data_IF_283346497231
#
_entry.id   IF_283346497231
#
_cell.length_a   1.000
_cell.length_b   1.000
_cell.length_c   1.000
_cell.angle_alpha   90.00
_cell.angle_beta   90.00
_cell.angle_gamma   90.00
#
_symmetry.space_group_name_H-M   'P 1'
#
loop_
_entity.id
_entity.type
_entity.pdbx_description
1 polymer ?
#
# COMPACT_ATOMS: atom_id res chain seq x y z
N UNK A 1 -49.21 -27.01 21.43
CA UNK A 1 -48.55 -27.02 19.83
C UNK A 1 -47.52 -25.97 19.74
N UNK A 2 -47.00 -26.73 19.52
CA UNK A 2 -45.44 -25.52 18.98
C UNK A 2 -45.13 -25.28 17.34
N UNK A 3 -45.63 -23.79 17.21
CA UNK A 3 -44.76 -23.58 15.76
C UNK A 3 -43.57 -23.61 15.31
N UNK A 4 -43.53 -24.34 14.19
CA UNK A 4 -42.35 -24.53 13.54
C UNK A 4 -41.33 -23.31 13.05
N UNK A 5 -40.19 -23.23 12.65
CA UNK A 5 -39.42 -22.16 12.64
C UNK A 5 -39.42 -22.16 10.71
N UNK A 6 -39.67 -20.43 10.46
CA UNK A 6 -39.34 -20.09 9.18
C UNK A 6 -38.12 -20.48 8.96
N UNK A 7 -37.61 -21.21 7.21
CA UNK A 7 -37.31 -21.04 6.28
C UNK A 7 -35.96 -20.84 6.27
N UNK A 8 -34.80 -22.11 6.23
CA UNK A 8 -33.95 -21.84 5.96
C UNK A 8 -33.65 -21.53 4.36
N UNK A 9 -33.28 -20.60 3.92
CA UNK A 9 -32.98 -20.26 2.11
C UNK A 9 -31.90 -21.18 1.47
N UNK A 10 -32.22 -21.63 0.44
CA UNK A 10 -31.02 -22.36 -0.42
C UNK A 10 -30.21 -21.84 -0.87
N UNK A 11 -28.69 -22.26 0.04
CA UNK A 11 -27.72 -22.00 -0.84
C UNK A 11 -27.44 -22.22 -2.25
N UNK A 12 -27.31 -20.73 -3.16
CA UNK A 12 -26.82 -20.88 -4.20
C UNK A 12 -25.55 -20.49 -4.53
N UNK A 13 -24.55 -21.79 -4.94
CA UNK A 13 -23.79 -21.77 -5.15
C UNK A 13 -22.44 -20.36 -4.92
N UNK A 14 -21.47 -20.71 -4.70
CA UNK A 14 -20.14 -19.97 -5.64
C UNK A 14 -20.07 -20.28 -6.76
N UNK A 15 -20.18 -19.13 -7.79
CA UNK A 15 -19.93 -19.10 -9.55
C UNK A 15 -18.22 -18.60 -8.67
N UNK A 16 -17.56 -19.33 -9.65
CA UNK A 16 -15.79 -19.01 -10.16
C UNK A 16 -16.19 -18.16 -10.68
N UNK A 17 -15.71 -16.63 -10.52
CA UNK A 17 -15.31 -15.56 -11.20
C UNK A 17 -14.46 -16.10 -12.06
N UNK A 18 -15.28 -16.57 -13.68
CA UNK A 18 -14.02 -16.25 -14.86
C UNK A 18 -13.50 -15.23 -15.30
N UNK A 19 -12.53 -14.85 -15.47
CA UNK A 19 -11.99 -13.30 -15.79
C UNK A 19 -13.63 -12.32 -16.48
N UNK A 20 -13.45 -12.04 -16.27
CA UNK A 20 -14.69 -10.71 -15.97
C UNK A 20 -14.50 -10.33 -17.68
N UNK A 21 -14.95 -10.36 -18.55
CA UNK A 21 -15.29 -9.66 -19.73
C UNK A 21 -16.52 -8.96 -19.38
N UNK A 22 -16.48 -7.47 -19.56
CA UNK A 22 -17.72 -6.41 -19.34
C UNK A 22 -18.81 -6.59 -20.73
N UNK A 23 -19.86 -6.66 -19.85
CA UNK A 23 -21.45 -6.57 -21.00
C UNK A 23 -21.23 -5.59 -21.82
N UNK A 24 -22.06 -5.94 -22.51
CA UNK A 24 -22.58 -4.25 -23.18
C UNK A 24 -22.98 -3.31 -23.05
N UNK A 25 -24.03 -3.12 -21.32
CA UNK A 25 -24.39 -2.03 -21.06
C UNK A 25 -23.01 -1.56 -19.90
N UNK A 26 -22.09 -2.23 -19.24
CA UNK A 26 -20.81 -2.05 -18.63
C UNK A 26 -20.30 -0.84 -19.86
N UNK A 27 -20.07 -1.91 -20.67
CA UNK A 27 -18.80 -0.83 -22.49
C UNK A 27 -19.88 0.26 -22.33
N UNK A 28 -20.62 0.35 -22.90
CA UNK A 28 -21.61 1.94 -23.03
C UNK A 28 -21.55 2.70 -21.82
N UNK A 29 -21.73 1.90 -20.90
CA UNK A 29 -21.88 2.92 -19.65
C UNK A 29 -20.06 4.05 -19.30
N UNK A 30 -19.59 3.21 -19.97
CA UNK A 30 -17.72 3.50 -20.07
C UNK A 30 -17.52 4.50 -21.02
N UNK A 31 -17.88 4.39 -22.07
CA UNK A 31 -17.71 4.81 -23.31
C UNK A 31 -18.57 5.98 -23.65
N UNK A 32 -19.54 6.43 -22.35
CA UNK A 32 -20.24 7.44 -22.19
C UNK A 32 -20.00 8.56 -21.36
N UNK A 33 -18.95 8.03 -20.23
CA UNK A 33 -18.35 8.41 -19.67
C UNK A 33 -16.53 8.95 -20.03
N UNK A 34 -16.53 8.96 -21.58
CA UNK A 34 -15.32 9.04 -22.19
C UNK A 34 -14.24 10.58 -21.70
N UNK A 35 -14.52 11.00 -20.76
CA UNK A 35 -12.84 11.64 -20.70
C UNK A 35 -12.26 11.53 -18.90
N UNK A 36 -12.57 10.78 -18.57
CA UNK A 36 -11.91 10.54 -17.26
C UNK A 36 -11.39 9.01 -17.01
N UNK A 37 -11.30 7.96 -17.86
CA UNK A 37 -10.57 6.43 -17.62
C UNK A 37 -9.38 6.99 -18.49
N UNK A 38 -8.37 7.33 -17.42
CA UNK A 38 -6.93 6.71 -18.70
C UNK A 38 -7.00 4.50 -18.42
N UNK A 39 -7.83 4.58 -19.03
CA UNK A 39 -7.41 3.02 -19.50
C UNK A 39 -5.42 2.90 -19.91
N UNK A 40 -5.01 2.09 -18.70
CA UNK A 40 -3.81 2.04 -19.15
C UNK A 40 -3.61 0.76 -19.93
N UNK A 41 -4.45 0.57 -21.23
CA UNK A 41 -4.30 -0.48 -22.60
C UNK A 41 -3.09 -0.01 -23.91
N UNK A 42 -2.27 0.30 -23.29
CA UNK A 42 -1.02 -0.47 -24.23
C UNK A 42 -0.43 -1.49 -23.15
N UNK A 43 -1.08 -3.13 -24.16
CA UNK A 43 -0.05 -4.02 -23.42
C UNK A 43 0.98 -4.12 -23.48
N UNK A 44 2.30 -3.46 -22.39
CA UNK A 44 3.66 -3.37 -22.81
C UNK A 44 4.20 -4.31 -23.67
N UNK A 45 4.78 -3.52 -24.35
CA UNK A 45 6.26 -5.06 -24.81
C UNK A 45 6.41 -5.82 -24.36
N UNK A 46 7.22 -6.69 -24.65
CA UNK A 46 8.19 -7.33 -24.20
C UNK A 46 9.62 -6.65 -23.46
N UNK A 47 10.01 -6.05 -24.32
CA UNK A 47 11.19 -5.53 -23.90
C UNK A 47 11.19 -4.29 -23.33
N UNK A 48 9.92 -3.47 -23.32
CA UNK A 48 9.56 -2.53 -22.09
C UNK A 48 9.57 -3.64 -20.64
N UNK A 49 8.70 -4.56 -20.56
CA UNK A 49 8.31 -5.18 -19.95
C UNK A 49 10.12 -5.90 -18.97
N UNK A 50 10.88 -6.62 -19.66
CA UNK A 50 12.07 -6.62 -19.60
C UNK A 50 12.70 -5.05 -19.03
N UNK A 51 13.01 -4.50 -19.59
CA UNK A 51 13.74 -3.36 -19.10
C UNK A 51 12.97 -2.99 -17.51
N UNK A 52 12.01 -2.85 -17.51
CA UNK A 52 11.57 -2.65 -16.47
C UNK A 52 11.34 -3.48 -15.64
N UNK A 53 11.34 -4.83 -15.70
CA UNK A 53 12.02 -5.94 -14.51
C UNK A 53 13.56 -5.67 -14.43
N UNK A 54 14.65 -5.52 -15.69
CA UNK A 54 15.69 -5.05 -15.14
C UNK A 54 15.75 -3.88 -14.08
N UNK A 55 15.10 -2.87 -14.83
CA UNK A 55 15.00 -1.80 -13.03
C UNK A 55 14.66 -2.44 -12.10
N UNK A 56 13.86 -3.00 -11.79
CA UNK A 56 13.19 -3.60 -10.43
C UNK A 56 13.98 -4.33 -10.09
N UNK A 57 14.86 -5.33 -10.31
CA UNK A 57 15.56 -6.16 -10.23
C UNK A 57 17.17 -5.67 -9.59
N UNK A 58 17.17 -4.13 -9.64
CA UNK A 58 18.09 -3.17 -9.28
C UNK A 58 17.96 -2.31 -8.42
N UNK A 59 15.91 -2.87 -7.77
CA UNK A 59 15.83 -1.80 -6.58
C UNK A 59 16.17 -3.33 -5.43
N UNK A 60 16.42 -4.66 -6.08
CA UNK A 60 16.86 -5.20 -4.70
C UNK A 60 17.85 -5.62 -4.51
N UNK A 61 18.27 -5.25 -3.03
CA UNK A 61 16.87 -5.27 -1.87
C UNK A 61 16.19 -4.09 -2.12
N UNK A 62 14.88 -3.93 -2.18
CA UNK A 62 13.87 -2.47 -1.77
C UNK A 62 14.73 -1.78 -0.83
N UNK A 63 14.53 -0.18 -1.29
CA UNK A 63 14.83 0.54 -0.79
C UNK A 63 14.41 0.98 0.95
N UNK A 64 13.21 0.51 1.28
CA UNK A 64 12.96 0.12 2.08
C UNK A 64 11.77 -0.84 2.93
N UNK A 65 11.69 -1.75 3.55
CA UNK A 65 10.80 -3.12 4.18
C UNK A 65 10.03 -2.36 5.48
N UNK A 66 8.93 -2.65 5.04
CA UNK A 66 7.95 -2.53 6.61
C UNK A 66 7.58 -4.26 7.43
N UNK A 67 8.27 -4.20 8.57
CA UNK A 67 7.86 -5.16 9.10
C UNK A 67 7.21 -5.11 9.97
N UNK A 68 6.70 -6.20 10.88
CA UNK A 68 5.66 -6.53 11.54
C UNK A 68 4.03 -5.91 11.43
N UNK A 69 3.84 -5.01 10.06
CA UNK A 69 2.51 -4.46 10.03
C UNK A 69 2.22 -4.52 8.87
N UNK A 70 1.44 -5.99 8.88
CA UNK A 70 1.44 -6.47 7.11
C UNK A 70 0.21 -5.35 6.60
N UNK A 71 -0.01 -5.11 5.29
CA UNK A 71 -0.72 -4.48 4.47
C UNK A 71 -0.23 -3.31 4.74
N UNK A 72 0.75 -2.23 5.29
CA UNK A 72 1.21 -1.05 4.90
C UNK A 72 2.95 -1.29 3.96
N UNK A 73 2.37 -0.02 3.32
CA UNK A 73 3.36 -0.13 1.81
C UNK A 73 4.30 0.91 2.24
N UNK A 74 5.38 0.91 1.84
CA UNK A 74 6.62 1.79 1.82
C UNK A 74 6.75 2.28 0.71
N UNK A 75 7.34 4.22 0.34
CA UNK A 75 7.41 4.89 -1.13
C UNK A 75 8.12 5.32 -0.51
N UNK A 76 9.71 5.22 -0.97
CA UNK A 76 11.02 6.15 -0.68
C UNK A 76 10.29 7.27 -1.99
N UNK A 77 10.74 8.25 -1.63
CA UNK A 77 11.57 9.28 -2.15
C UNK A 77 12.80 9.70 -1.98
N UNK A 78 13.50 9.79 -3.68
CA UNK A 78 14.64 10.87 -3.19
C UNK A 78 15.10 11.86 -3.81
N UNK A 79 15.67 12.78 -3.23
CA UNK A 79 15.68 14.23 -3.95
C UNK A 79 17.10 14.37 -4.37
N UNK A 80 16.89 15.30 -5.65
CA UNK A 80 18.63 15.54 -6.18
C UNK A 80 19.31 15.85 -5.17
N UNK A 81 19.06 16.61 -4.34
CA UNK A 81 19.87 16.65 -3.17
C UNK A 81 20.51 15.29 -2.38
N UNK A 82 19.81 14.51 -2.51
CA UNK A 82 20.49 12.90 -1.54
C UNK A 82 19.33 13.21 -0.60
N UNK A 83 18.15 14.42 -0.49
CA UNK A 83 17.34 13.92 1.31
C UNK A 83 16.21 12.87 0.74
N UNK A 84 16.28 12.06 1.76
CA UNK A 84 14.89 11.16 1.27
C UNK A 84 14.24 11.35 2.29
N UNK A 85 12.79 10.53 1.76
CA UNK A 85 11.75 10.75 2.47
C UNK A 85 10.82 9.49 2.04
N UNK A 86 10.20 8.85 2.78
CA UNK A 86 9.36 7.71 3.03
C UNK A 86 8.26 7.85 3.40
N UNK A 87 7.18 7.60 1.96
CA UNK A 87 5.61 7.92 2.88
C UNK A 87 5.72 6.13 2.99
N UNK A 88 4.65 6.02 4.33
CA UNK A 88 3.77 4.82 4.88
C UNK A 88 2.52 4.75 4.47
N UNK A 89 2.10 3.90 3.82
CA UNK A 89 0.36 4.27 3.67
C UNK A 89 0.11 2.33 4.23
N UNK A 90 -0.51 3.20 5.16
CA UNK A 90 -1.82 1.81 5.88
C UNK A 90 -3.09 1.64 4.92
N UNK A 91 -3.30 0.53 4.55
CA UNK A 91 -4.24 0.25 4.03
C UNK A 91 -5.36 -1.14 4.33
N UNK A 92 -5.07 -1.38 5.66
CA UNK A 92 -5.92 -1.77 6.37
C UNK A 92 -7.22 -1.84 6.81
N UNK A 93 -8.05 -1.53 5.39
CA UNK A 93 -9.52 -0.82 5.48
C UNK A 93 -10.15 -1.59 6.63
N UNK A 94 -11.08 -1.07 7.99
CA UNK A 94 -12.10 -1.63 8.33
C UNK A 94 -13.44 -0.89 8.45
N UNK A 95 -13.73 -1.53 7.92
CA UNK A 95 -15.75 -1.02 7.22
C UNK A 95 -17.05 -1.05 8.31
N UNK A 96 -15.88 -1.63 9.85
CA UNK A 96 -16.56 -1.26 11.15
C UNK A 96 -16.44 0.15 11.85
N UNK A 97 -15.43 1.15 11.07
CA UNK A 97 -15.17 2.27 11.64
C UNK A 97 -15.52 2.67 10.24
N UNK A 98 -15.16 2.53 9.25
CA UNK A 98 -15.37 3.01 7.77
C UNK A 98 -13.91 4.00 7.56
N UNK A 99 -12.74 3.22 8.46
CA UNK A 99 -11.19 3.63 8.20
C UNK A 99 -10.61 2.62 7.87
N UNK A 100 -8.68 3.05 8.73
CA UNK A 100 -7.93 1.85 8.68
C UNK A 100 -8.00 1.28 10.10
N UNK A 101 -7.55 0.34 10.25
CA UNK A 101 -7.18 -0.16 11.52
C UNK A 101 -5.38 0.46 12.07
N UNK A 102 -5.59 1.22 12.87
CA UNK A 102 -4.38 1.62 13.23
C UNK A 102 -2.99 0.60 13.73
N UNK A 103 -2.35 0.24 12.99
CA UNK A 103 -0.87 -0.35 13.42
C UNK A 103 -0.29 0.21 14.64
N UNK A 104 -0.01 -0.86 15.39
CA UNK A 104 0.52 -0.12 16.67
C UNK A 104 1.88 -0.08 16.75
N UNK A 105 2.47 -0.87 15.99
CA UNK A 105 3.92 -1.69 16.12
C UNK A 105 4.38 -1.07 14.28
N UNK A 106 5.32 -0.39 13.64
CA UNK A 106 5.28 -0.24 12.58
C UNK A 106 7.09 -0.11 12.22
N UNK A 107 7.73 -1.07 12.04
CA UNK A 107 9.00 -0.69 12.21
C UNK A 107 9.94 -0.89 10.54
N UNK A 108 10.59 -0.47 10.25
CA UNK A 108 11.43 0.31 9.10
C UNK A 108 12.60 -0.37 9.05
N UNK A 109 12.69 -1.12 7.60
CA UNK A 109 14.48 -1.78 7.89
C UNK A 109 14.66 -0.89 6.92
N UNK A 110 15.88 0.01 6.31
CA UNK A 110 16.77 0.54 5.34
C UNK A 110 17.60 -0.09 4.72
N UNK A 111 17.62 0.28 3.54
CA UNK A 111 18.84 -0.42 2.28
C UNK A 111 19.88 0.23 3.23
N UNK A 112 21.69 -1.01 3.02
CA UNK A 112 22.94 0.19 3.44
C UNK A 112 22.52 1.53 3.15
N UNK A 113 22.71 1.46 1.85
CA UNK A 113 23.13 3.39 1.40
C UNK A 113 21.92 4.36 1.75
N UNK A 114 20.87 3.65 2.45
CA UNK A 114 19.93 4.77 2.80
C UNK A 114 19.66 4.66 4.64
N UNK A 115 20.73 3.91 4.92
CA UNK A 115 20.64 4.00 6.55
C UNK A 115 21.26 5.30 7.66
N UNK A 116 20.05 5.55 8.12
CA UNK A 116 20.11 7.12 8.95
C UNK A 116 19.85 6.45 10.34
N UNK A 117 20.68 7.60 11.22
CA UNK A 117 21.02 6.92 12.70
C UNK A 117 19.65 8.10 13.17
N UNK A 118 19.16 8.84 12.93
CA UNK A 118 17.63 9.64 13.40
C UNK A 118 16.92 9.88 11.47
N UNK A 119 15.34 9.77 12.48
CA UNK A 119 14.67 10.06 11.28
C UNK A 119 13.52 11.23 11.76
N UNK A 120 12.54 11.99 11.49
CA UNK A 120 11.51 12.51 11.69
C UNK A 120 10.16 12.37 10.70
N UNK A 121 9.02 12.13 11.38
CA UNK A 121 8.26 10.98 11.25
C UNK A 121 7.19 12.02 11.34
N UNK A 122 6.10 12.25 10.31
CA UNK A 122 5.19 13.37 10.25
C UNK A 122 3.98 12.15 10.12
N UNK A 123 2.91 12.33 11.02
CA UNK A 123 1.77 12.04 10.38
C UNK A 123 0.47 13.04 10.59
N UNK A 124 -0.86 12.95 9.64
CA UNK A 124 -2.04 14.05 9.67
C UNK A 124 -2.48 14.03 11.47
N UNK A 125 -2.61 12.82 11.90
CA UNK A 125 -2.96 12.74 12.88
C UNK A 125 -2.19 12.88 14.28
N UNK A 126 -1.02 13.08 14.43
CA UNK A 126 0.09 13.37 15.49
C UNK A 126 1.52 14.42 15.16
N UNK A 127 1.12 14.91 16.20
CA UNK A 127 2.76 15.67 16.23
C UNK A 127 3.97 15.26 15.07
N UNK A 128 4.74 15.69 14.76
CA UNK A 128 6.04 15.53 14.22
C UNK A 128 6.67 15.14 15.27
N UNK A 129 7.71 13.97 14.95
CA UNK A 129 8.52 12.98 16.17
C UNK A 129 9.50 13.25 15.78
N UNK A 130 11.14 12.72 16.18
CA UNK A 130 12.00 12.19 15.76
C UNK A 130 11.98 10.80 16.37
N UNK A 131 12.84 9.92 15.93
CA UNK A 131 13.13 8.69 15.65
C UNK A 131 14.45 8.41 15.84
N UNK A 132 15.22 7.54 16.69
CA UNK A 132 16.60 7.10 16.29
C UNK A 132 16.47 6.26 15.86
N UNK A 133 17.20 5.31 14.95
CA UNK A 133 17.29 3.77 14.52
C UNK A 133 17.98 3.37 15.46
N UNK A 134 17.38 1.93 15.80
CA UNK A 134 17.57 0.62 16.83
C UNK A 134 19.23 0.16 16.31
N UNK A 135 19.91 -0.80 16.90
CA UNK A 135 21.08 -1.11 16.56
C UNK A 135 21.18 -2.21 15.68
N UNK A 136 20.00 -2.96 15.16
CA UNK A 136 20.11 -3.17 13.51
C UNK A 136 19.70 -2.05 12.63
N UNK A 137 20.03 -0.66 13.30
CA UNK A 137 19.83 0.02 11.59
C UNK A 137 18.29 0.00 11.46
N UNK A 138 17.10 -0.38 11.79
CA UNK A 138 15.80 -0.27 11.71
C UNK A 138 15.31 0.93 12.23
N UNK A 139 14.29 1.53 12.27
CA UNK A 139 13.12 2.71 12.62
C UNK A 139 12.21 2.31 13.25
N UNK A 140 11.75 2.53 14.60
CA UNK A 140 10.18 2.22 15.15
C UNK A 140 9.33 3.53 14.61
N UNK A 141 8.57 3.45 13.59
CA UNK A 141 7.56 4.60 13.44
C UNK A 141 6.46 4.65 13.47
N UNK A 142 5.69 3.22 14.61
CA UNK A 142 4.96 3.27 15.18
C UNK A 142 4.29 3.93 16.09
N UNK A 143 3.11 4.54 16.50
CA UNK A 143 1.95 3.92 15.30
C UNK A 143 1.54 4.25 14.53
N UNK A 144 0.86 3.95 13.41
CA UNK A 144 0.60 4.52 12.46
C UNK A 144 -0.91 3.93 11.85
N UNK A 145 -1.87 5.46 11.87
CA UNK A 145 -3.07 5.26 10.93
C UNK A 145 -2.96 5.19 10.02
N UNK A 146 -3.60 6.00 8.99
CA UNK A 146 -3.29 6.33 7.86
C UNK A 146 -2.61 6.38 6.83
N UNK A 147 -1.60 7.44 7.36
CA UNK A 147 -0.17 8.11 6.49
C UNK A 147 0.55 8.38 7.21
N UNK A 148 1.86 8.37 6.54
CA UNK A 148 2.89 8.91 7.43
C UNK A 148 4.15 9.25 6.56
N UNK A 149 5.01 10.00 7.04
CA UNK A 149 6.07 10.52 5.95
C UNK A 149 7.25 10.10 7.12
N UNK A 150 8.24 9.65 6.58
CA UNK A 150 9.56 9.48 7.71
C UNK A 150 10.74 10.04 6.36
N UNK A 151 11.40 11.72 7.04
CA UNK A 151 12.57 11.90 6.21
C UNK A 151 13.87 11.69 7.04
N UNK A 152 14.78 10.99 6.24
CA UNK A 152 15.60 10.25 6.63
C UNK A 152 16.71 11.94 7.80
N UNK A 153 17.45 11.41 8.40
CA UNK A 153 18.02 12.52 9.02
C UNK A 153 19.63 12.23 8.75
N UNK A 154 20.92 12.51 7.91
CA UNK A 154 21.89 12.74 7.16
C UNK A 154 22.86 13.03 8.15
#
# INVERSE_FOLDING_TARGET
ARAPPPGRAPGRASARRGRGSLDAEQRALLEAQGERLIVISAEPDEAELTAAAARLAQLDPPAAVVEGAPGVVAMPRVRDDGAVAIHLLNRNYDPTIDGVREMPAVRLRLRGDLAAARATVWAPEAEAREVAAAADGSLEVGPLGLWAIVALSR
#
